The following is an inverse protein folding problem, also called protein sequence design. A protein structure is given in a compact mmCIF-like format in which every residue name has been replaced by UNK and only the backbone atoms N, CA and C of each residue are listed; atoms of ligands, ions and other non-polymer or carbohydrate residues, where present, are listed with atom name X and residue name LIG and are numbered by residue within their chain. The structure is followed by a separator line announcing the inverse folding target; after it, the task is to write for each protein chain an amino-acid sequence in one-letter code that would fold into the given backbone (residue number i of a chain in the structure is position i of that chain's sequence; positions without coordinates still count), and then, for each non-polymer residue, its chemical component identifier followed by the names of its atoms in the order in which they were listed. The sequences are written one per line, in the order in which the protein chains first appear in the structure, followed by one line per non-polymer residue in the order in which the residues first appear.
data_IF_491271190243
#
_entry.id   IF_491271190243
#
_cell.length_a   1.000
_cell.length_b   1.000
_cell.length_c   1.000
_cell.angle_alpha   90.00
_cell.angle_beta   90.00
_cell.angle_gamma   90.00
#
_symmetry.space_group_name_H-M   'P 1'
#
loop_
_entity.id
_entity.type
_entity.pdbx_description
1 polymer ?
#
# COMPACT_ATOMS: atom_id res chain seq x y z
N UNK A 1 22.69 11.15 -4.65
CA UNK A 1 21.43 11.13 -4.17
C UNK A 1 20.33 10.51 -3.77
N UNK A 2 19.63 11.42 -2.51
CA UNK A 2 18.75 10.55 -1.76
C UNK A 2 17.52 9.29 -2.33
N UNK A 3 17.70 8.22 -2.15
CA UNK A 3 16.67 7.27 -3.07
C UNK A 3 15.98 6.63 -1.53
N UNK A 4 14.84 7.34 -1.23
CA UNK A 4 13.69 6.80 -0.08
C UNK A 4 12.87 5.26 -0.26
N UNK A 5 13.20 4.65 0.40
CA UNK A 5 11.98 2.94 0.11
C UNK A 5 11.16 3.34 1.61
N UNK A 6 10.53 2.93 1.18
CA UNK A 6 8.72 3.07 2.00
C UNK A 6 8.01 1.49 1.65
N UNK A 7 7.70 0.93 2.72
CA UNK A 7 7.58 -0.32 2.24
C UNK A 7 6.18 -0.53 2.94
N UNK A 8 5.06 -0.96 2.18
CA UNK A 8 3.86 -1.63 2.89
C UNK A 8 3.89 -3.32 3.44
N UNK A 9 4.49 -2.96 4.73
CA UNK A 9 4.55 -4.25 5.64
C UNK A 9 3.70 -5.57 4.84
N UNK A 10 2.41 -5.35 5.54
CA UNK A 10 1.25 -6.01 5.41
C UNK A 10 0.92 -6.68 3.94
N UNK A 11 0.59 -5.55 3.18
CA UNK A 11 0.85 -5.95 1.39
C UNK A 11 1.66 -6.99 1.30
N UNK A 12 3.16 -6.56 1.52
CA UNK A 12 4.17 -7.43 0.83
C UNK A 12 4.02 -9.09 2.19
N UNK A 13 3.75 -8.88 3.47
CA UNK A 13 3.44 -10.17 4.12
C UNK A 13 2.62 -10.94 3.80
N UNK A 14 1.27 -10.61 3.52
CA UNK A 14 0.33 -11.07 2.81
C UNK A 14 0.83 -11.64 1.18
N UNK A 15 1.29 -10.98 0.37
CA UNK A 15 2.18 -11.52 -0.84
C UNK A 15 3.03 -12.66 -1.03
N UNK A 16 3.64 -12.38 0.00
CA UNK A 16 5.07 -13.87 0.62
C UNK A 16 4.72 -15.33 1.50
N UNK A 17 3.48 -15.04 1.84
CA UNK A 17 2.38 -15.73 2.55
C UNK A 17 1.83 -16.77 1.50
N UNK A 18 1.33 -16.06 0.47
CA UNK A 18 0.05 -16.58 -0.57
C UNK A 18 1.25 -17.07 -1.79
N UNK A 19 2.23 -16.92 -1.80
CA UNK A 19 3.00 -16.95 -2.67
C UNK A 19 3.57 -18.92 -2.13
N UNK A 20 3.95 -19.03 -1.48
CA UNK A 20 4.36 -20.28 -0.64
C UNK A 20 2.45 -21.15 -0.22
N UNK A 21 1.49 -20.80 -0.36
CA UNK A 21 0.64 -21.18 -0.15
C UNK A 21 -0.17 -22.68 -0.28
N UNK A 22 0.82 -23.28 -1.37
CA UNK A 22 0.57 -24.91 -1.63
C UNK A 22 1.71 -25.40 -1.18
N UNK A 23 3.00 -24.99 -1.10
CA UNK A 23 3.97 -25.72 -0.58
C UNK A 23 4.85 -25.26 0.56
N UNK A 24 4.34 -24.88 1.85
CA UNK A 24 4.41 -23.91 3.00
C UNK A 24 5.42 -24.53 3.60
N UNK A 25 6.58 -23.34 4.17
CA UNK A 25 8.26 -23.80 4.84
C UNK A 25 7.60 -23.85 6.14
N UNK A 26 7.74 -24.95 6.34
CA UNK A 26 7.59 -25.58 7.97
C UNK A 26 8.89 -26.34 8.69
N UNK A 27 9.23 -24.95 9.88
CA UNK A 27 10.69 -25.70 10.15
C UNK A 27 10.60 -27.07 10.90
N UNK A 28 11.32 -27.37 11.78
CA UNK A 28 11.77 -28.30 12.42
C UNK A 28 10.57 -28.44 13.69
N UNK A 29 10.48 -27.10 14.23
CA UNK A 29 9.39 -26.80 15.12
C UNK A 29 7.67 -26.82 14.87
N UNK A 30 7.46 -26.85 13.81
CA UNK A 30 6.00 -27.07 12.97
C UNK A 30 5.55 -25.79 12.59
N UNK A 31 6.35 -24.47 12.95
CA UNK A 31 6.21 -23.45 12.45
C UNK A 31 6.07 -22.83 11.10
N UNK A 32 4.91 -22.32 10.69
CA UNK A 32 5.35 -22.27 9.07
C UNK A 32 6.01 -20.53 8.78
N UNK A 33 7.29 -20.44 8.44
CA UNK A 33 7.90 -19.69 8.19
C UNK A 33 7.61 -18.91 7.23
N UNK A 34 6.99 -19.33 6.02
CA UNK A 34 6.78 -18.60 4.64
C UNK A 34 6.34 -17.65 4.49
N UNK A 35 6.06 -16.89 5.45
CA UNK A 35 5.68 -15.18 5.12
C UNK A 35 6.86 -14.49 5.74
N UNK A 36 7.29 -14.90 6.66
CA UNK A 36 9.25 -14.56 7.15
C UNK A 36 9.87 -14.74 6.39
N UNK A 37 10.41 -15.34 5.51
CA UNK A 37 10.79 -15.99 4.19
C UNK A 37 11.09 -15.51 3.38
N UNK A 38 9.35 -14.94 2.54
CA UNK A 38 9.22 -14.25 1.46
C UNK A 38 9.46 -13.08 1.87
N UNK A 39 9.11 -12.33 2.86
CA UNK A 39 9.24 -10.80 3.38
C UNK A 39 10.60 -10.96 3.57
N UNK A 40 11.33 -11.59 3.93
CA UNK A 40 13.00 -11.16 4.17
C UNK A 40 13.79 -11.40 2.88
N UNK A 41 13.88 -12.39 2.23
CA UNK A 41 13.98 -12.64 0.93
C UNK A 41 13.73 -11.25 -0.02
N UNK A 42 12.61 -10.94 -0.01
CA UNK A 42 11.93 -9.55 -0.85
C UNK A 42 12.62 -8.68 -0.75
N UNK A 43 13.38 -8.19 0.96
CA UNK A 43 14.05 -7.14 1.60
C UNK A 43 15.53 -6.98 1.55
N UNK A 44 16.41 -8.39 1.37
CA UNK A 44 17.67 -8.22 0.97
C UNK A 44 17.66 -8.05 -0.63
N UNK A 45 17.00 -8.70 -1.73
CA UNK A 45 16.74 -8.19 -3.06
C UNK A 45 16.93 -6.69 -3.02
N UNK A 46 15.64 -6.36 -2.14
CA UNK A 46 15.75 -4.80 -2.69
C UNK A 46 16.67 -4.19 -2.02
N UNK A 47 17.58 -4.62 -0.83
CA UNK A 47 18.73 -4.06 -0.58
C UNK A 47 19.88 -3.85 -1.16
N UNK A 48 19.93 -5.11 -1.92
CA UNK A 48 21.25 -5.17 -2.80
C UNK A 48 21.03 -4.80 -3.96
N UNK A 49 19.91 -4.54 -5.08
CA UNK A 49 20.01 -4.61 -6.09
C UNK A 49 19.90 -2.46 -6.47
N UNK A 50 18.91 -2.54 -5.63
CA UNK A 50 17.97 -1.03 -5.47
C UNK A 50 19.38 0.07 -4.84
N UNK A 51 19.76 -0.45 -3.43
CA UNK A 51 21.01 0.27 -2.75
C UNK A 51 20.44 1.49 -2.34
N UNK A 52 19.13 1.79 -1.31
CA UNK A 52 18.27 2.94 -0.71
C UNK A 52 19.44 3.30 0.32
N UNK A 53 19.23 4.57 -0.12
CA UNK A 53 19.85 5.32 0.98
C UNK A 53 19.46 5.55 2.55
N UNK A 54 18.10 5.85 1.86
CA UNK A 54 17.10 5.60 3.26
C UNK A 54 15.73 4.72 3.05
N UNK A 55 15.52 4.05 4.32
CA UNK A 55 14.48 3.20 4.22
C UNK A 55 13.48 2.76 5.27
N UNK A 56 12.38 2.78 5.53
CA UNK A 56 11.54 2.68 6.67
C UNK A 56 10.25 1.58 6.28
N UNK A 57 9.98 0.70 7.01
CA UNK A 57 8.72 -0.04 6.96
C UNK A 57 7.63 0.26 7.71
N UNK A 58 6.54 0.43 6.71
CA UNK A 58 5.09 0.93 8.06
C UNK A 58 4.45 -0.27 7.93
N UNK A 59 3.37 -0.32 9.25
CA UNK A 59 2.65 -1.40 9.34
C UNK A 59 1.35 -0.69 9.65
N UNK A 60 -0.02 -1.43 9.61
CA UNK A 60 -1.04 -1.27 10.21
C UNK A 60 -1.15 -1.10 11.74
N UNK A 61 -1.73 -0.15 11.94
CA UNK A 61 -1.66 -0.01 13.98
C UNK A 61 -2.94 -1.76 13.93
N UNK A 62 -2.67 -1.78 15.40
CA UNK A 62 -3.59 -2.68 15.94
C UNK A 62 -5.24 -1.99 16.37
N UNK A 63 -6.29 -2.69 15.62
CA UNK A 63 -7.56 -1.79 16.36
C UNK A 63 -8.08 -0.77 14.98
N UNK A 64 -9.17 -0.11 14.54
CA UNK A 64 -9.91 0.27 14.20
C UNK A 64 -9.07 1.79 13.56
N UNK A 65 -9.50 2.22 12.37
CA UNK A 65 -8.80 3.43 11.94
C UNK A 65 -9.70 4.19 11.77
N UNK A 66 -9.57 5.66 11.32
CA UNK A 66 -10.55 6.74 11.28
C UNK A 66 -11.80 6.15 9.84
N UNK A 67 -11.12 5.38 8.82
CA UNK A 67 -12.21 4.95 7.82
C UNK A 67 -13.50 4.18 8.66
N UNK A 68 -13.06 2.98 9.39
CA UNK A 68 -13.65 2.41 10.20
C UNK A 68 -14.60 3.21 11.16
N UNK A 69 -14.20 4.16 12.18
CA UNK A 69 -15.00 5.19 12.78
C UNK A 69 -15.94 5.70 11.73
N UNK A 70 -15.79 5.83 10.82
CA UNK A 70 -16.60 7.04 9.80
C UNK A 70 -17.54 6.02 8.88
N UNK A 71 -17.21 4.69 8.65
CA UNK A 71 -17.77 3.45 7.68
C UNK A 71 -18.08 2.64 8.37
N UNK A 72 -18.38 1.33 9.26
CA UNK A 72 -18.60 0.40 9.80
C UNK A 72 -17.77 -0.25 9.22
N UNK A 73 -18.80 -0.58 7.91
CA UNK A 73 -19.01 -1.65 6.71
C UNK A 73 -17.29 -1.45 5.86
N UNK A 74 -16.63 -0.49 6.68
CA UNK A 74 -15.23 -0.42 5.34
C UNK A 74 -14.49 -1.63 5.83
N UNK A 75 -13.82 -2.49 4.76
CA UNK A 75 -13.58 -3.67 5.10
C UNK A 75 -14.13 -4.31 5.96
N UNK A 76 -15.38 -4.91 6.16
CA UNK A 76 -15.90 -5.54 7.08
C UNK A 76 -16.13 -7.42 6.30
N UNK A 77 -16.06 -7.12 5.34
CA UNK A 77 -16.17 -8.78 4.18
C UNK A 77 -14.55 -9.35 4.34
N UNK A 78 -13.89 -8.61 4.79
CA UNK A 78 -12.69 -9.28 5.00
C UNK A 78 -12.34 -10.72 5.92
N UNK A 79 -12.29 -11.41 5.37
CA UNK A 79 -11.23 -12.53 6.73
C UNK A 79 -10.64 -12.34 7.53
N UNK A 80 -10.73 -12.90 8.69
CA UNK A 80 -9.77 -12.28 9.76
C UNK A 80 -8.43 -13.32 9.14
N UNK A 81 -6.93 -12.40 10.01
CA UNK A 81 -5.33 -12.02 9.15
C UNK A 81 -4.94 -13.70 9.89
N UNK A 82 -4.44 -14.55 8.83
CA UNK A 82 -4.19 -16.24 8.81
C UNK A 82 -3.58 -15.93 10.25
N UNK A 83 -3.69 -17.45 10.93
CA UNK A 83 -2.93 -17.37 12.62
C UNK A 83 -1.32 -17.12 12.01
N UNK A 84 -0.87 -17.90 10.63
CA UNK A 84 0.49 -17.93 10.25
C UNK A 84 1.33 -16.76 10.39
N UNK A 85 0.43 -15.81 9.48
CA UNK A 85 0.35 -14.17 9.60
C UNK A 85 0.96 -13.58 10.36
N UNK A 86 -0.07 -13.61 11.29
CA UNK A 86 -0.19 -12.84 13.06
C UNK A 86 0.77 -13.40 13.89
N UNK A 87 0.98 -14.45 13.47
CA UNK A 87 2.51 -15.31 14.41
C UNK A 87 3.64 -14.64 13.91
N UNK A 88 4.03 -14.37 12.55
CA UNK A 88 5.22 -14.02 11.59
C UNK A 88 5.20 -12.30 11.97
N UNK A 89 4.10 -11.42 12.22
CA UNK A 89 4.25 -10.26 12.74
C UNK A 89 5.50 -9.70 13.42
N UNK A 90 5.46 -10.04 15.09
CA UNK A 90 6.29 -9.90 16.14
C UNK A 90 7.82 -10.27 15.52
N UNK A 91 7.59 -11.40 14.60
CA UNK A 91 9.02 -11.96 13.99
C UNK A 91 9.90 -11.17 12.88
N UNK A 92 9.04 -10.59 11.94
CA UNK A 92 9.37 -9.61 10.87
C UNK A 92 9.63 -8.60 11.66
N UNK A 93 9.04 -7.97 12.94
CA UNK A 93 9.51 -6.58 13.68
C UNK A 93 10.76 -6.83 14.15
N UNK A 94 11.16 -7.78 15.30
CA UNK A 94 12.55 -8.28 15.67
C UNK A 94 13.48 -8.67 14.06
N UNK A 95 12.99 -8.71 13.63
CA UNK A 95 14.39 -9.05 12.14
C UNK A 95 14.77 -7.64 12.00
N UNK A 96 13.56 -6.79 11.52
CA UNK A 96 13.75 -5.17 11.03
C UNK A 96 14.60 -4.46 11.92
N UNK A 97 14.23 -4.58 13.22
CA UNK A 97 15.15 -4.04 14.44
C UNK A 97 16.72 -4.61 13.95
N UNK A 98 16.97 -5.57 13.88
CA UNK A 98 18.37 -6.57 13.46
C UNK A 98 18.59 -5.31 12.57
N UNK A 99 18.03 -5.68 11.66
CA UNK A 99 18.32 -4.47 10.28
C UNK A 99 18.83 -3.17 10.37
N UNK A 100 18.00 -2.94 11.85
CA UNK A 100 18.43 -1.62 12.19
C UNK A 100 17.47 -0.86 11.16
N UNK A 101 16.19 -1.08 10.51
CA UNK A 101 15.01 -0.17 9.53
C UNK A 101 14.27 -0.14 10.79
N UNK A 102 14.01 0.94 10.60
CA UNK A 102 12.79 1.74 11.32
C UNK A 102 11.79 0.98 10.85
N UNK A 103 10.59 0.70 12.20
CA UNK A 103 9.06 0.38 11.76
C UNK A 103 8.15 1.41 12.32
N UNK A 104 7.66 1.71 10.99
CA UNK A 104 7.01 2.91 10.86
C UNK A 104 4.88 2.72 11.80
N UNK A 105 4.70 3.59 12.55
CA UNK A 105 3.42 2.73 13.19
C UNK A 105 2.46 3.82 13.52
N UNK A 106 1.39 4.22 12.58
CA UNK A 106 0.69 5.29 13.49
C UNK A 106 -1.03 5.10 13.70
N UNK A 107 -1.25 5.01 15.14
CA UNK A 107 -2.67 4.69 15.76
C UNK A 107 -3.36 5.43 14.77
N UNK A 108 -4.40 4.72 14.58
CA UNK A 108 -5.64 4.96 13.80
C UNK A 108 -5.60 5.60 12.21
N UNK A 109 -3.90 5.35 11.75
CA UNK A 109 -4.03 5.32 10.61
C UNK A 109 -3.60 4.04 9.97
N UNK A 110 -3.79 3.80 8.60
CA UNK A 110 -3.74 2.70 8.00
C UNK A 110 -2.12 3.09 7.20
N UNK A 111 -1.25 1.69 7.43
CA UNK A 111 0.11 2.10 6.67
C UNK A 111 0.13 2.83 5.25
N UNK A 112 -0.44 2.74 4.54
CA UNK A 112 -0.60 3.36 3.38
C UNK A 112 -1.01 5.19 3.27
N UNK A 113 -1.34 5.68 4.61
CA UNK A 113 -1.57 7.04 4.76
C UNK A 113 -0.20 6.99 5.43
N UNK A 114 0.19 6.28 6.39
CA UNK A 114 1.62 6.66 6.77
C UNK A 114 2.54 6.78 5.52
N UNK A 115 2.49 5.85 4.73
CA UNK A 115 3.49 5.98 3.61
C UNK A 115 3.16 7.15 2.69
N UNK A 116 2.03 7.48 2.17
CA UNK A 116 1.41 8.68 1.26
C UNK A 116 1.72 9.80 2.12
N UNK A 117 1.91 10.05 3.08
CA UNK A 117 2.17 11.18 4.14
C UNK A 117 3.43 11.71 3.86
N UNK A 118 4.62 10.34 4.63
CA UNK A 118 6.10 10.91 4.09
C UNK A 118 6.64 11.08 2.95
N UNK A 119 5.77 10.01 1.88
CA UNK A 119 6.32 10.21 0.52
C UNK A 119 5.83 11.64 -0.47
N UNK A 120 4.77 12.46 0.28
CA UNK A 120 4.21 14.11 0.02
C UNK A 120 5.10 14.74 0.76
N UNK A 121 5.69 14.39 1.67
CA UNK A 121 6.81 15.23 2.29
C UNK A 121 7.86 15.19 1.86
N UNK A 122 8.50 14.33 1.55
CA UNK A 122 9.88 13.87 0.58
C UNK A 122 9.74 14.70 -0.57
N UNK A 123 8.52 14.34 -1.26
CA UNK A 123 8.63 15.03 -2.46
C UNK A 123 8.73 16.58 -2.93
N UNK A 124 8.52 17.24 -1.55
CA UNK A 124 8.10 18.51 -1.41
C UNK A 124 9.86 18.82 -0.89
N UNK A 125 10.61 17.73 -0.47
CA UNK A 125 12.22 17.92 -0.41
C UNK A 125 12.59 17.93 -1.75
N UNK A 126 12.15 17.39 -2.90
CA UNK A 126 12.69 16.95 -3.85
C UNK A 126 13.59 15.70 -3.88
N UNK A 127 13.02 14.61 -2.69
CA UNK A 127 13.70 13.71 -2.44
C UNK A 127 12.57 12.00 -3.15
N UNK A 128 13.81 11.24 -4.46
CA UNK A 128 13.15 10.25 -4.93
C UNK A 128 12.67 9.18 -4.15
N UNK A 129 11.49 9.11 -4.25
CA UNK A 129 10.95 7.90 -3.13
C UNK A 129 9.99 6.56 -3.56
N UNK A 130 10.66 5.55 -3.70
CA UNK A 130 9.61 4.31 -4.33
C UNK A 130 8.66 3.75 -2.54
N UNK A 131 8.13 3.45 -3.28
CA UNK A 131 6.48 2.95 -2.03
C UNK A 131 6.37 1.79 -2.76
N UNK A 132 6.85 0.81 -1.71
CA UNK A 132 6.74 -0.30 -2.23
C UNK A 132 5.50 -1.14 -1.59
N UNK A 133 4.66 -1.25 -2.46
CA UNK A 133 3.79 -2.33 -2.40
C UNK A 133 2.82 -3.12 -3.86
N UNK A 134 2.27 -4.06 -3.79
CA UNK A 134 1.89 -4.71 -4.94
C UNK A 134 0.18 -4.12 -5.12
N UNK A 135 -0.24 -3.20 -4.09
CA UNK A 135 -1.42 -2.10 -4.14
C UNK A 135 -1.38 -0.91 -4.68
N UNK A 136 -2.12 -1.09 -6.07
CA UNK A 136 -2.06 -0.23 -7.21
C UNK A 136 -2.61 0.85 -6.93
N UNK A 137 -3.69 0.33 -5.67
CA UNK A 137 -4.36 2.34 -5.27
C UNK A 137 -3.31 3.45 -4.87
N UNK A 138 -2.17 2.80 -4.87
CA UNK A 138 -0.52 3.88 -4.39
C UNK A 138 -0.63 5.02 -5.48
N UNK A 139 -1.71 4.36 -7.12
CA UNK A 139 -1.30 5.30 -7.90
C UNK A 139 -1.44 6.69 -7.56
N UNK A 140 -2.51 7.24 -7.22
CA UNK A 140 -3.13 8.10 -6.26
C UNK A 140 -2.35 9.21 -6.06
N UNK A 141 -1.23 8.55 -5.74
CA UNK A 141 0.07 9.05 -4.72
C UNK A 141 1.36 9.51 -5.48
N UNK A 142 1.15 8.71 -6.97
CA UNK A 142 2.38 8.97 -8.13
C UNK A 142 2.74 10.04 -8.30
N UNK A 143 3.80 11.23 -8.05
CA UNK A 143 4.85 12.19 -8.73
C UNK A 143 5.71 11.98 -9.58
N UNK A 144 6.22 13.34 -9.83
CA UNK A 144 7.90 12.85 -10.35
C UNK A 144 8.93 12.48 -10.10
N UNK A 145 8.47 12.40 -8.33
CA UNK A 145 9.40 12.25 -7.17
C UNK A 145 8.75 10.86 -6.96
N UNK A 146 7.70 10.61 -6.19
CA UNK A 146 7.20 8.94 -5.89
C UNK A 146 6.56 8.36 -6.72
N UNK A 147 6.76 7.23 -6.64
CA UNK A 147 6.88 6.12 -7.62
C UNK A 147 6.48 4.84 -6.89
N UNK A 148 5.58 4.24 -7.41
CA UNK A 148 5.17 2.86 -6.73
C UNK A 148 6.38 1.76 -7.29
N UNK A 149 7.28 1.10 -6.55
CA UNK A 149 7.84 -0.03 -7.03
C UNK A 149 6.99 -1.33 -6.44
N UNK A 150 6.53 -2.21 -7.47
CA UNK A 150 5.12 -3.36 -7.34
C UNK A 150 6.02 -4.16 -7.80
N UNK A 151 5.35 -5.32 -6.97
CA UNK A 151 6.66 -6.65 -7.46
C UNK A 151 5.75 -7.35 -8.54
N UNK A 152 5.65 -7.86 -9.45
CA UNK A 152 5.34 -8.54 -10.51
C UNK A 152 4.52 -9.70 -10.18
N UNK A 153 3.03 -10.20 -10.20
CA UNK A 153 3.08 -11.09 -10.30
C UNK A 153 3.73 -12.21 -11.27
N UNK A 154 3.92 -13.32 -10.78
CA UNK A 154 4.66 -15.28 -11.71
C UNK A 154 6.01 -14.38 -12.51
N UNK A 155 6.51 -12.85 -11.78
CA UNK A 155 7.51 -12.58 -12.12
C UNK A 155 8.56 -12.37 -11.23
N UNK A 156 9.73 -12.68 -10.89
CA UNK A 156 10.41 -12.52 -9.48
C UNK A 156 10.82 -10.84 -9.63
N UNK A 157 10.78 -10.09 -11.05
CA UNK A 157 11.53 -8.73 -10.95
C UNK A 157 10.08 -7.90 -10.61
N UNK A 158 10.57 -6.95 -10.11
CA UNK A 158 9.83 -5.18 -9.92
C UNK A 158 9.33 -4.95 -11.18
N UNK A 159 8.41 -3.78 -10.82
CA UNK A 159 7.66 -2.85 -11.81
C UNK A 159 7.74 -1.47 -10.90
N UNK A 160 8.27 -0.64 -11.72
CA UNK A 160 8.36 0.82 -11.20
C UNK A 160 7.30 1.46 -12.10
N UNK A 161 6.39 1.92 -11.33
CA UNK A 161 5.28 2.23 -11.82
C UNK A 161 5.16 3.94 -12.08
N UNK A 162 5.51 4.94 -12.69
CA UNK A 162 5.26 6.83 -12.90
C UNK A 162 3.78 7.24 -13.13
N UNK A 163 4.22 8.18 -13.60
CA UNK A 163 3.07 8.73 -13.76
C UNK A 163 2.22 8.22 -15.12
N UNK A 164 2.83 8.14 -15.77
CA UNK A 164 2.72 7.78 -17.29
C UNK A 164 2.06 6.12 -17.33
N UNK A 165 2.41 5.26 -16.61
CA UNK A 165 2.04 4.00 -16.21
C UNK A 165 0.87 4.01 -15.19
N UNK A 166 0.22 4.44 -14.41
CA UNK A 166 -0.52 4.90 -13.66
C UNK A 166 -1.99 5.28 -14.58
N UNK A 167 -1.58 6.59 -15.25
CA UNK A 167 -2.24 7.06 -16.40
C UNK A 167 -2.74 6.06 -17.32
N UNK A 168 -2.18 5.25 -18.13
CA UNK A 168 -2.50 4.24 -19.00
C UNK A 168 -2.69 2.97 -18.18
N UNK A 169 -2.83 2.81 -16.98
CA UNK A 169 -2.83 1.00 -16.49
C UNK A 169 -4.81 1.75 -15.51
N UNK A 170 -4.72 2.76 -15.05
CA UNK A 170 -6.60 2.83 -14.99
C UNK A 170 -7.33 4.10 -15.51
N UNK A 171 -6.86 4.19 -17.20
CA UNK A 171 -7.27 5.09 -18.32
C UNK A 171 -7.78 6.36 -17.44
N UNK A 172 -7.01 7.13 -17.12
CA UNK A 172 -7.16 8.62 -16.34
C UNK A 172 -5.56 9.95 -16.88
N UNK A 173 -6.27 10.87 -16.77
CA UNK A 173 -5.42 11.89 -17.36
C UNK A 173 -3.71 12.02 -16.15
N UNK A 174 -4.65 12.10 -14.62
CA UNK A 174 -3.78 12.23 -13.86
C UNK A 174 -3.93 11.21 -12.64
N UNK A 175 -2.87 11.10 -12.06
CA UNK A 175 -2.44 10.19 -11.19
C UNK A 175 -4.07 10.53 -9.69
N UNK A 176 -4.14 11.23 -9.68
CA UNK A 176 -4.44 11.54 -8.60
C UNK A 176 -6.10 11.60 -8.71
N UNK A 177 -6.47 11.32 -10.13
CA UNK A 177 -7.80 10.61 -10.14
C UNK A 177 -8.17 9.12 -10.09
N UNK A 178 -7.48 8.28 -9.35
CA UNK A 178 -7.57 7.11 -8.98
C UNK A 178 -8.47 7.00 -7.87
N UNK A 179 -8.41 8.35 -7.46
CA UNK A 179 -9.01 8.58 -6.38
C UNK A 179 -10.92 8.72 -6.46
N UNK A 180 -11.45 9.12 -7.36
CA UNK A 180 -12.28 9.66 -8.18
C UNK A 180 -12.88 8.62 -9.27
N UNK A 181 -12.06 7.92 -9.36
CA UNK A 181 -11.98 6.30 -10.19
C UNK A 181 -13.01 5.51 -9.04
N UNK A 182 -11.98 5.23 -7.97
CA UNK A 182 -12.73 4.50 -6.30
C UNK A 182 -13.60 4.77 -6.24
N UNK A 183 -14.15 6.21 -6.08
CA UNK A 183 -15.14 6.67 -5.21
C UNK A 183 -16.38 6.80 -6.51
N UNK A 184 -15.71 6.47 -7.86
CA UNK A 184 -17.46 5.99 -8.73
C UNK A 184 -17.70 4.88 -8.71
N UNK A 185 -16.87 4.01 -9.19
CA UNK A 185 -16.67 2.36 -9.61
C UNK A 185 -16.83 1.45 -8.39
N UNK A 186 -16.47 2.32 -6.99
CA UNK A 186 -16.44 1.48 -5.68
C UNK A 186 -15.10 0.58 -5.87
N UNK A 187 -14.96 0.00 -4.81
CA UNK A 187 -13.60 -1.45 -4.22
C UNK A 187 -14.25 -2.59 -3.49
N UNK A 188 -14.43 -3.49 -4.34
CA UNK A 188 -15.28 -4.36 -3.37
C UNK A 188 -14.20 -5.21 -2.07
N UNK A 189 -12.96 -4.93 -2.37
CA UNK A 189 -11.88 -5.84 -1.95
C UNK A 189 -11.45 -5.02 -0.20
N UNK A 190 -12.15 -3.29 -0.59
CA UNK A 190 -12.25 -2.61 0.62
C UNK A 190 -13.57 -2.23 1.44
N UNK A 191 -14.12 -3.17 0.29
CA UNK A 191 -16.05 -2.54 0.87
C UNK A 191 -16.44 -1.11 0.11
N UNK A 192 -15.40 -0.68 -0.19
CA UNK A 192 -15.86 0.73 -0.83
C UNK A 192 -17.52 1.10 -1.55
N UNK A 193 -18.77 1.76 -1.66
CA UNK A 193 -19.65 0.98 -2.19
C UNK A 193 -19.35 1.68 -3.52
N UNK A 194 -19.12 2.99 -4.04
CA UNK A 194 -19.24 3.40 -4.91
C UNK A 194 -20.61 3.83 -5.11
N UNK A 195 -20.67 4.41 -6.57
CA UNK A 195 -21.88 4.77 -7.15
C UNK A 195 -22.45 3.53 -7.88
N UNK A 196 -23.53 2.68 -6.97
CA UNK A 196 -24.35 1.51 -7.48
C UNK A 196 -25.23 1.98 -9.14
N UNK A 197 -24.30 0.75 -9.76
CA UNK A 197 -24.15 0.90 -11.17
C UNK A 197 -23.74 1.33 -11.96
N UNK A 198 -22.44 1.85 -11.75
CA UNK A 198 -21.20 2.76 -12.01
C UNK A 198 -20.12 1.73 -12.01
N UNK A 199 -19.79 1.35 -13.01
CA UNK A 199 -18.76 0.55 -13.41
C UNK A 199 -17.32 1.04 -13.67
N UNK A 200 -16.34 0.33 -14.11
CA UNK A 200 -14.84 1.01 -14.69
C UNK A 200 -15.11 2.27 -15.53
N UNK A 201 -15.61 1.17 -16.78
CA UNK A 201 -15.92 2.26 -18.19
C UNK A 201 -16.50 3.35 -17.85
N UNK A 202 -17.85 4.05 -16.92
CA UNK A 202 -18.54 4.41 -17.23
C UNK A 202 -18.12 5.80 -15.80
N UNK A 203 -17.49 4.97 -15.41
CA UNK A 203 -16.33 5.78 -13.97
C UNK A 203 -14.83 6.57 -15.02
N UNK A 204 -14.59 5.75 -16.04
CA UNK A 204 -13.58 6.83 -17.06
C UNK A 204 -14.06 7.30 -17.73
N UNK A 205 -15.21 7.15 -17.95
CA UNK A 205 -15.79 8.34 -19.05
C UNK A 205 -16.31 9.67 -18.13
N UNK A 206 -17.09 9.38 -17.12
CA UNK A 206 -17.15 10.40 -16.17
C UNK A 206 -16.38 11.60 -15.91
N UNK A 207 -14.98 10.70 -15.75
CA UNK A 207 -13.95 11.61 -14.93
C UNK A 207 -13.36 11.99 -16.18
N UNK A 208 -12.80 11.50 -17.38
CA UNK A 208 -12.73 12.25 -19.02
C UNK A 208 -13.31 14.09 -18.64
N UNK A 209 -14.69 13.24 -18.76
CA UNK A 209 -15.45 14.93 -18.90
C UNK A 209 -15.42 15.71 -18.02
N UNK A 210 -15.62 15.37 -16.31
CA UNK A 210 -15.99 16.19 -15.46
C UNK A 210 -14.26 16.25 -15.05
N UNK A 211 -13.70 15.72 -15.04
CA UNK A 211 -12.43 15.82 -14.13
C UNK A 211 -12.14 15.19 -12.69
N UNK A 212 -13.18 15.65 -11.69
CA UNK A 212 -12.96 14.66 -10.42
C UNK A 212 -14.22 14.55 -10.26
N UNK A 213 -14.74 14.31 -8.76
CA UNK A 213 -16.04 13.86 -8.64
C UNK A 213 -16.54 15.69 -8.01
N UNK A 214 -15.91 16.38 -6.92
CA UNK A 214 -16.46 17.42 -7.02
C UNK A 214 -16.96 18.07 -8.23
N UNK A 215 -16.50 18.41 -9.26
CA UNK A 215 -16.83 18.99 -10.59
C UNK A 215 -18.12 18.46 -11.37
N UNK A 216 -17.65 16.73 -10.76
CA UNK A 216 -19.04 16.21 -11.54
C UNK A 216 -20.40 16.50 -10.70
N UNK A 217 -20.51 16.11 -9.12
CA UNK A 217 -21.48 16.49 -8.43
C UNK A 217 -22.37 17.90 -8.63
N UNK A 218 -21.16 18.98 -8.88
CA UNK A 218 -21.75 20.58 -9.06
C UNK A 218 -22.17 20.51 -10.34
N UNK A 219 -21.71 19.42 -11.77
CA UNK A 219 -22.66 19.63 -12.77
C UNK A 219 -23.14 18.72 -13.31
N UNK A 220 -24.12 17.84 -11.95
CA UNK A 220 -24.89 16.76 -12.16
C UNK A 220 -25.92 16.50 -12.65
N UNK A 221 -26.90 17.72 -13.48
CA UNK A 221 -27.39 18.63 -13.93
C UNK A 221 -27.40 18.15 -15.55
N UNK A 222 -25.54 18.24 -15.72
CA UNK A 222 -25.46 18.12 -17.32
C UNK A 222 -25.58 16.21 -17.57
N UNK A 223 -26.15 15.38 -16.83
CA UNK A 223 -25.79 14.55 -17.19
C UNK A 223 -27.42 14.02 -17.67
N UNK A 224 -27.81 12.73 -18.30
CA UNK A 224 -28.97 12.60 -18.88
C UNK A 224 -29.11 11.17 -18.55
N UNK A 225 -30.63 10.78 -18.67
CA UNK A 225 -31.30 9.44 -18.69
C UNK A 225 -30.86 8.53 -17.07
N UNK A 226 -30.83 7.31 -17.29
CA UNK A 226 -30.28 6.35 -16.06
C UNK A 226 -29.25 6.83 -15.05
N UNK A 227 -28.56 7.07 -15.96
CA UNK A 227 -26.97 7.63 -15.62
C UNK A 227 -26.74 9.13 -14.11
N UNK A 228 -27.87 10.13 -14.95
CA UNK A 228 -28.78 11.37 -14.08
C UNK A 228 -29.04 10.66 -12.74
N UNK A 229 -30.17 9.75 -13.21
CA UNK A 229 -30.69 9.12 -11.62
C UNK A 229 -29.49 8.77 -10.88
N UNK A 230 -28.71 7.80 -11.13
CA UNK A 230 -27.44 6.91 -10.75
C UNK A 230 -26.84 7.96 -9.42
N UNK A 231 -26.44 9.20 -10.09
CA UNK A 231 -25.37 10.23 -9.88
C UNK A 231 -26.65 11.04 -8.65
N UNK A 232 -27.41 11.66 -9.27
CA UNK A 232 -28.11 12.46 -7.90
C UNK A 232 -28.88 11.34 -7.03
N UNK A 233 -29.28 10.24 -7.14
CA UNK A 233 -30.04 9.60 -5.52
C UNK A 233 -28.31 9.04 -4.75
N UNK A 234 -27.44 9.14 -5.08
CA UNK A 234 -26.28 8.38 -4.30
C UNK A 234 -25.09 9.67 -4.57
N UNK A 235 -25.26 10.77 -4.04
CA UNK A 235 -24.50 11.79 -3.86
C UNK A 235 -23.41 11.78 -2.65
N UNK A 236 -24.58 11.43 -1.35
CA UNK A 236 -23.34 11.29 -0.37
C UNK A 236 -22.92 10.06 -0.25
N UNK A 237 -23.28 8.76 -0.89
CA UNK A 237 -22.70 7.65 -1.16
C UNK A 237 -21.23 7.92 -2.23
N UNK A 238 -21.26 8.34 -3.22
CA UNK A 238 -20.17 9.16 -3.84
C UNK A 238 -19.28 9.61 -3.11
N UNK A 239 -19.63 10.94 -2.28
CA UNK A 239 -18.56 11.41 -1.58
C UNK A 239 -18.23 10.61 -0.33
N UNK A 240 -18.98 9.66 0.37
CA UNK A 240 -18.12 8.95 1.32
C UNK A 240 -17.04 7.99 0.47
N UNK A 241 -17.48 7.37 -1.00
CA UNK A 241 -16.34 6.22 -1.43
C UNK A 241 -15.31 7.22 -1.41
N UNK A 242 -15.39 8.11 -1.95
CA UNK A 242 -14.54 9.31 -2.41
C UNK A 242 -13.32 9.65 -0.83
N UNK A 243 -13.87 9.79 0.12
CA UNK A 243 -13.06 9.76 1.11
C UNK A 243 -12.65 8.54 1.36
N UNK A 244 -13.40 7.11 1.52
CA UNK A 244 -12.71 6.12 2.08
C UNK A 244 -11.58 5.57 1.24
N UNK A 245 -11.70 6.03 0.00
CA UNK A 245 -10.55 5.43 -1.53
C UNK A 245 -9.49 6.16 -1.31
N UNK A 246 -9.46 7.72 -0.61
CA UNK A 246 -8.36 8.68 -0.85
C UNK A 246 -7.23 8.30 0.81
N UNK A 247 -6.12 7.75 0.08
CA UNK A 247 -5.06 7.94 0.97
C UNK A 247 -4.87 9.12 1.58
N UNK A 248 -4.24 9.13 2.58
CA UNK A 248 -4.01 10.67 3.65
C UNK A 248 -2.93 10.94 3.26
N UNK A 249 -2.20 12.05 3.33
CA UNK A 249 -1.11 12.77 2.98
C UNK A 249 -0.61 13.39 4.12
N UNK A 250 -1.54 13.72 5.17
CA UNK A 250 -1.83 14.72 6.45
C UNK A 250 -1.67 14.18 7.74
N UNK A 251 -1.42 12.92 7.69
CA UNK A 251 -1.46 12.14 8.79
C UNK A 251 -0.39 12.48 9.64
N UNK A 252 -0.38 12.49 11.13
CA UNK A 252 0.59 13.09 11.98
C UNK A 252 1.58 12.06 12.57
N UNK A 253 2.68 12.22 11.41
CA UNK A 253 3.91 11.82 11.59
C UNK A 253 4.67 12.94 10.44
N UNK A 254 5.81 12.85 10.87
CA UNK A 254 6.93 13.65 9.99
C UNK A 254 7.92 13.03 9.43
N UNK A 255 8.78 13.29 8.54
CA UNK A 255 9.78 12.45 7.57
C UNK A 255 11.13 13.09 8.64
N UNK A 256 12.24 11.73 9.45
CA UNK A 256 12.89 12.21 9.67
C UNK A 256 14.10 11.26 8.72
N UNK A 257 14.83 12.06 8.12
CA UNK A 257 15.73 11.26 7.30
C UNK A 257 16.96 10.89 7.59
N UNK A 258 17.27 11.19 9.13
CA UNK A 258 18.16 10.66 10.11
C UNK A 258 17.67 9.32 10.74
N UNK A 259 16.81 9.47 10.89
CA UNK A 259 16.43 8.14 11.78
C UNK A 259 16.13 6.74 10.52
N UNK A 260 15.43 7.29 8.89
CA UNK A 260 15.45 6.60 8.15
C UNK A 260 16.87 6.18 7.21
N UNK A 261 17.82 6.97 7.70
CA UNK A 261 19.06 6.32 6.69
C UNK A 261 19.18 4.64 6.75
N UNK A 262 19.92 4.58 5.78
CA UNK A 262 20.58 3.15 6.30
C UNK A 262 21.39 2.93 7.05
N UNK A 263 21.61 2.10 7.51
CA UNK A 263 22.76 1.94 8.78
C UNK A 263 22.94 0.03 8.50
N UNK A 264 24.08 0.20 8.46
CA UNK A 264 24.44 -1.33 8.59
C UNK A 264 24.08 -2.30 9.65
N UNK A 265 23.46 -3.35 9.39
CA UNK A 265 22.60 -4.47 10.22
C UNK A 265 23.32 -5.08 11.28
N UNK A 266 22.80 -5.29 12.32
CA UNK A 266 23.36 -6.48 13.26
C UNK A 266 23.55 -7.87 13.05
N UNK A 267 24.34 -8.14 11.52
CA UNK A 267 24.86 -9.44 11.50
C UNK A 267 25.07 -10.53 12.39
N UNK A 268 25.33 -10.27 13.39
CA UNK A 268 25.08 -10.73 14.78
C UNK A 268 23.73 -11.67 14.67
N UNK A 269 22.92 -10.84 15.29
CA UNK A 269 21.69 -10.62 15.39
C UNK A 269 20.75 -11.35 14.51
N UNK A 270 21.20 -11.10 13.44
CA UNK A 270 20.68 -11.55 11.95
C UNK A 270 20.55 -13.39 11.94
N UNK A 271 22.43 -13.34 12.20
CA UNK A 271 22.49 -14.72 11.94
C UNK A 271 21.40 -15.34 13.37
N UNK A 272 22.06 -15.08 14.24
CA UNK A 272 21.20 -15.80 15.16
C UNK A 272 19.33 -16.04 15.10
N UNK A 273 18.33 -14.78 14.39
CA UNK A 273 17.07 -15.42 14.35
C UNK A 273 17.11 -16.35 12.69
N UNK A 274 18.26 -16.13 12.13
CA UNK A 274 17.85 -16.69 10.49
C UNK A 274 18.42 -18.27 11.11
N UNK A 275 19.30 -18.83 12.09
CA UNK A 275 19.78 -20.04 12.32
C UNK A 275 18.39 -20.43 13.39
N UNK A 276 17.43 -19.70 14.26
CA UNK A 276 16.13 -20.13 14.94
C UNK A 276 15.63 -20.62 13.83
N UNK A 277 15.25 -19.84 13.08
CA UNK A 277 13.97 -19.80 12.12
C UNK A 277 14.47 -20.58 10.92
N UNK A 278 15.74 -21.82 11.27
CA UNK A 278 16.56 -22.52 10.18
C UNK A 278 16.34 -21.69 8.18
N UNK A 279 16.49 -20.70 8.50
CA UNK A 279 16.48 -19.84 7.17
C UNK A 279 18.02 -20.23 6.12
N UNK A 280 18.25 -21.61 6.21
CA UNK A 280 20.16 -21.85 5.22
C UNK A 280 20.27 -21.30 4.30
N UNK A 281 19.71 -20.93 3.77
CA UNK A 281 19.82 -20.36 1.96
C UNK A 281 20.17 -18.68 2.33
N UNK A 282 19.82 -18.04 3.66
CA UNK A 282 19.87 -16.62 4.06
C UNK A 282 21.31 -16.63 4.97
N UNK A 283 21.71 -17.66 5.61
CA UNK A 283 22.65 -18.01 6.42
C UNK A 283 24.24 -17.62 5.49
N UNK A 284 25.22 -16.92 5.87
CA UNK A 284 26.39 -17.13 5.38
C UNK A 284 27.62 -17.31 6.24
#
# INVERSE_FOLDING_TARGET
MEKLFLLDAYALIYRAYYAFIRAPRINSKGQNTSAIFGFVNTLEDVLKKEQPTHIGVAFDPKGPTFRHELFEQYKAQREETPEDIRASVPIIKEILRAYRIPILEVSGYEADDVIGTLAHQADQQGIKTYMMTPDKDYGQLVTENALIYRPKFGDKEFEVMGIERVKEKFGIERPEQVIDLLGLMGDSSDNIPGCPGVGEKTAQKLIAEFGDIPTLLARRDELKGALKKKVEENVELIELSRFLATIKTDAPITLDLEALKREEPDEEKIQTLFEELEFRTLLK
#
